data_IF_632191341063
#
_entry.id   IF_632191341063
#
_cell.length_a   1.000
_cell.length_b   1.000
_cell.length_c   1.000
_cell.angle_alpha   90.00
_cell.angle_beta   90.00
_cell.angle_gamma   90.00
#
_symmetry.space_group_name_H-M   'P 1'
#
loop_
_entity.id
_entity.type
_entity.pdbx_description
1 polymer ?
#
# COMPACT_ATOMS: atom_id res chain seq x y z
N UNK A 1 -18.29 36.47 -2.16
CA UNK A 1 -20.17 37.33 -2.42
C UNK A 1 -19.72 38.46 -0.53
N UNK A 2 -20.29 39.42 -0.26
CA UNK A 2 -20.54 40.20 0.75
C UNK A 2 -21.23 38.92 1.74
N UNK A 3 -21.94 38.16 1.83
CA UNK A 3 -23.03 37.10 2.46
C UNK A 3 -21.48 36.27 3.18
N UNK A 4 -20.55 35.67 2.25
CA UNK A 4 -19.63 35.04 2.51
C UNK A 4 -18.51 35.74 3.67
N UNK A 5 -18.50 37.25 3.85
CA UNK A 5 -17.55 37.52 4.45
C UNK A 5 -18.31 38.06 5.81
N UNK A 6 -19.19 38.03 5.64
CA UNK A 6 -19.97 38.19 6.87
C UNK A 6 -19.67 36.98 7.86
N UNK A 7 -20.51 35.93 7.33
CA UNK A 7 -20.22 34.64 7.95
C UNK A 7 -18.94 33.95 8.74
N UNK A 8 -17.61 34.62 7.62
CA UNK A 8 -16.03 34.05 7.94
C UNK A 8 -15.48 34.77 9.33
N UNK A 9 -16.52 36.04 9.61
CA UNK A 9 -16.16 36.80 10.14
C UNK A 9 -16.77 36.56 11.58
N UNK A 10 -17.75 35.59 11.68
CA UNK A 10 -18.58 35.54 13.22
C UNK A 10 -18.56 33.93 13.87
N UNK A 11 -17.48 34.78 14.84
CA UNK A 11 -16.39 33.87 15.84
C UNK A 11 -17.98 33.55 17.12
N UNK A 12 -18.14 32.33 17.57
CA UNK A 12 -18.67 32.43 18.78
C UNK A 12 -20.43 31.81 18.88
N UNK A 13 -21.40 32.50 17.87
CA UNK A 13 -22.58 32.87 17.90
C UNK A 13 -22.99 31.76 16.58
N UNK A 14 -24.02 30.77 17.03
CA UNK A 14 -24.49 29.79 15.12
C UNK A 14 -25.71 30.25 15.46
N UNK A 15 -26.37 31.48 14.67
CA UNK A 15 -27.72 31.90 14.38
C UNK A 15 -28.26 30.95 14.06
N UNK A 16 -28.10 29.64 12.98
CA UNK A 16 -28.44 29.36 12.44
C UNK A 16 -28.89 27.82 13.17
N UNK A 17 -28.65 27.55 14.47
CA UNK A 17 -29.06 26.58 15.38
C UNK A 17 -29.93 27.10 16.47
N UNK A 18 -30.54 27.95 16.08
CA UNK A 18 -31.28 28.44 16.70
C UNK A 18 -31.20 28.81 17.95
N UNK A 19 -32.37 29.52 18.76
CA UNK A 19 -31.93 30.72 20.34
C UNK A 19 -31.27 29.63 21.53
N UNK A 20 -31.14 28.41 21.70
CA UNK A 20 -31.04 27.57 22.72
C UNK A 20 -29.51 26.84 22.92
N UNK A 21 -28.70 27.85 22.42
CA UNK A 21 -26.95 27.37 22.41
C UNK A 21 -26.53 28.55 22.74
N UNK A 22 -26.07 28.70 24.76
CA UNK A 22 -25.20 29.97 24.79
C UNK A 22 -23.36 29.54 25.07
N UNK A 23 -22.99 28.51 24.09
CA UNK A 23 -21.59 28.13 24.15
C UNK A 23 -21.27 28.81 22.74
N UNK A 24 -20.42 29.63 23.32
CA UNK A 24 -18.99 29.89 22.08
C UNK A 24 -18.75 29.23 21.25
N UNK A 25 -19.07 29.17 19.96
CA UNK A 25 -17.69 27.89 18.50
C UNK A 25 -16.90 28.97 18.18
N UNK A 26 -15.65 28.52 19.04
CA UNK A 26 -14.04 29.10 17.97
C UNK A 26 -13.76 28.60 16.56
N UNK A 27 -15.26 27.93 16.03
CA UNK A 27 -14.63 26.94 14.91
C UNK A 27 -14.58 28.20 13.45
N UNK A 28 -13.97 28.45 13.00
CA UNK A 28 -13.74 29.51 11.61
C UNK A 28 -14.75 28.34 11.05
N UNK A 29 -15.69 29.83 10.14
CA UNK A 29 -16.24 29.51 8.92
C UNK A 29 -15.37 28.89 7.95
N UNK A 30 -15.42 27.11 7.03
CA UNK A 30 -14.90 27.63 6.16
C UNK A 30 -16.14 26.88 5.01
N UNK A 31 -15.89 28.12 3.57
CA UNK A 31 -16.46 27.86 2.33
C UNK A 31 -15.88 26.68 1.68
N UNK A 32 -16.93 25.56 1.57
CA UNK A 32 -16.34 24.71 0.59
C UNK A 32 -17.48 24.29 -0.32
N UNK A 33 -17.13 24.21 -1.91
CA UNK A 33 -18.01 23.79 -2.87
C UNK A 33 -18.94 22.28 -2.78
N UNK A 34 -19.81 22.16 -2.35
CA UNK A 34 -20.64 20.67 -2.32
C UNK A 34 -19.94 19.67 -3.18
N UNK A 35 -19.68 19.85 -4.45
CA UNK A 35 -19.02 18.42 -5.23
C UNK A 35 -18.21 18.68 -4.90
N UNK A 36 -16.76 19.38 -4.37
CA UNK A 36 -15.52 19.37 -4.54
C UNK A 36 -14.87 17.83 -4.10
N UNK A 37 -13.95 17.76 -4.73
CA UNK A 37 -13.26 15.99 -4.46
C UNK A 37 -12.34 16.38 -2.98
N UNK A 38 -12.27 17.34 -2.33
CA UNK A 38 -11.62 18.16 -1.20
C UNK A 38 -13.08 17.83 -0.17
N UNK A 39 -14.10 17.49 -0.27
CA UNK A 39 -15.41 17.26 0.78
C UNK A 39 -15.86 16.03 0.90
N UNK A 40 -15.77 15.50 0.08
CA UNK A 40 -16.24 13.71 -0.01
C UNK A 40 -14.81 13.16 -0.23
N UNK A 41 -14.69 11.90 0.68
CA UNK A 41 -13.62 11.23 0.70
C UNK A 41 -14.04 9.90 0.63
N UNK A 42 -14.29 9.02 -0.22
CA UNK A 42 -14.37 7.22 -0.17
C UNK A 42 -13.37 6.80 0.77
N UNK A 43 -14.07 5.92 1.60
CA UNK A 43 -13.55 4.72 2.54
C UNK A 43 -13.15 3.93 1.75
N UNK A 44 -12.52 3.51 0.73
CA UNK A 44 -12.18 2.31 0.25
C UNK A 44 -11.34 1.24 0.80
N UNK A 45 -11.32 -0.18 0.60
CA UNK A 45 -10.03 -0.96 0.83
C UNK A 45 -9.93 -1.69 0.00
N UNK A 46 -8.75 -1.41 -0.43
CA UNK A 46 -8.26 -2.34 -1.93
C UNK A 46 -7.30 -3.74 -1.32
N UNK A 47 -7.35 -4.72 -2.05
CA UNK A 47 -6.80 -6.03 -1.87
C UNK A 47 -6.46 -6.40 -3.42
N UNK A 48 -5.23 -6.86 -3.46
CA UNK A 48 -4.35 -7.51 -5.01
C UNK A 48 -5.02 -9.22 -4.93
N UNK A 49 -5.78 -9.62 -5.89
CA UNK A 49 -6.45 -11.26 -5.23
C UNK A 49 -5.37 -11.96 -5.92
N UNK A 50 -4.97 -12.88 -5.00
CA UNK A 50 -3.95 -13.75 -4.72
C UNK A 50 -4.52 -15.57 -4.95
N UNK A 51 -4.81 -16.10 -6.10
CA UNK A 51 -5.57 -17.19 -6.69
C UNK A 51 -5.41 -18.72 -5.76
N UNK A 52 -4.85 -18.33 -5.09
CA UNK A 52 -3.86 -19.33 -3.81
C UNK A 52 -3.67 -18.49 -2.52
N UNK A 53 -3.89 -18.73 -1.60
CA UNK A 53 -3.28 -18.40 -0.57
C UNK A 53 -1.57 -18.82 -0.31
N UNK A 54 -0.36 -17.78 -0.08
CA UNK A 54 0.68 -18.14 0.16
C UNK A 54 1.17 -19.44 1.31
N UNK A 55 0.26 -19.25 1.58
CA UNK A 55 -0.09 -20.95 2.69
C UNK A 55 0.57 -21.79 2.18
N UNK A 56 0.24 -21.94 0.85
CA UNK A 56 0.60 -23.59 0.11
C UNK A 56 1.43 -23.24 -0.84
N UNK A 57 2.66 -24.50 -1.22
CA UNK A 57 3.25 -24.35 -2.09
C UNK A 57 3.17 -24.02 -3.58
N UNK A 58 1.45 -25.19 -3.58
CA UNK A 58 1.44 -24.57 -4.86
C UNK A 58 -0.71 -25.15 -4.72
N UNK A 59 -0.93 -25.27 -6.24
CA UNK A 59 -2.54 -25.29 -6.20
C UNK A 59 -2.83 -26.34 -5.59
N UNK A 60 -2.41 -27.83 -6.17
CA UNK A 60 -2.68 -29.06 -6.25
C UNK A 60 -2.82 -29.41 -4.58
N UNK A 61 -1.64 -28.96 -3.84
CA UNK A 61 -1.74 -29.00 -2.37
C UNK A 61 -2.51 -28.14 -1.92
N UNK A 62 -2.85 -27.47 -1.87
CA UNK A 62 -4.23 -26.75 -1.42
C UNK A 62 -5.25 -27.18 -1.89
N UNK A 63 -5.37 -27.83 -2.65
CA UNK A 63 -7.12 -28.84 -3.30
C UNK A 63 -6.69 -30.03 -2.40
N UNK A 64 -5.69 -29.86 -2.37
CA UNK A 64 -5.67 -31.90 -1.57
C UNK A 64 -6.33 -31.52 -0.11
N UNK A 65 -6.08 -30.02 0.36
CA UNK A 65 -5.85 -29.75 1.79
C UNK A 65 -7.94 -29.64 2.08
N UNK A 66 -8.18 -28.44 0.81
CA UNK A 66 -10.04 -28.33 1.31
C UNK A 66 -10.42 -29.22 0.89
N UNK A 67 -9.94 -30.20 -0.08
CA UNK A 67 -10.84 -31.71 0.01
C UNK A 67 -10.53 -32.46 1.17
N UNK A 68 -9.78 -32.35 1.94
CA UNK A 68 -9.55 -33.13 2.98
C UNK A 68 -9.93 -32.97 4.38
N UNK A 69 -10.21 -31.61 4.64
CA UNK A 69 -10.92 -30.34 5.20
C UNK A 69 -12.70 -30.92 5.34
N UNK A 70 -12.84 -30.62 3.86
CA UNK A 70 -14.18 -30.92 4.02
C UNK A 70 -14.76 -32.59 4.43
N UNK A 71 -13.87 -33.43 3.89
CA UNK A 71 -14.14 -35.26 4.36
C UNK A 71 -13.99 -35.45 5.52
N UNK A 72 -13.29 -34.87 6.39
CA UNK A 72 -12.79 -35.06 7.36
C UNK A 72 -13.54 -34.21 8.46
N UNK A 73 -14.22 -33.28 8.07
CA UNK A 73 -15.04 -32.75 9.44
C UNK A 73 -15.97 -33.15 9.35
N UNK A 74 -16.81 -33.68 8.53
CA UNK A 74 -18.00 -34.44 8.57
C UNK A 74 -17.89 -35.86 9.27
N UNK A 75 -17.22 -36.63 9.10
CA UNK A 75 -16.77 -37.76 9.73
C UNK A 75 -15.87 -37.99 11.41
N UNK A 76 -16.15 -36.66 11.98
CA UNK A 76 -16.20 -36.52 13.57
C UNK A 76 -16.98 -37.02 14.23
N UNK A 77 -16.65 -38.69 14.53
CA UNK A 77 -17.12 -39.09 15.64
C UNK A 77 -16.42 -39.18 16.65
N UNK A 78 -17.14 -38.90 17.76
CA UNK A 78 -16.01 -38.99 19.44
C UNK A 78 -15.19 -38.14 18.88
N UNK A 79 -14.44 -36.97 18.51
CA UNK A 79 -13.99 -36.01 19.21
C UNK A 79 -12.22 -36.60 18.25
N UNK A 80 -11.81 -37.68 18.47
CA UNK A 80 -10.89 -37.89 17.49
C UNK A 80 -10.64 -37.88 16.50
N UNK A 81 -9.10 -37.42 16.33
CA UNK A 81 -8.81 -37.13 14.91
C UNK A 81 -8.02 -38.63 14.87
N UNK A 82 -8.15 -39.39 13.43
CA UNK A 82 -7.16 -40.82 12.96
C UNK A 82 -6.19 -39.69 11.75
N UNK A 83 -5.58 -39.76 12.81
CA UNK A 83 -3.64 -39.26 11.76
C UNK A 83 -3.67 -40.12 9.98
N UNK A 84 -3.23 -41.33 10.34
CA UNK A 84 -3.45 -42.59 9.77
C UNK A 84 -4.38 -42.41 8.87
N UNK A 85 -5.39 -42.11 8.59
CA UNK A 85 -6.30 -41.83 7.51
C UNK A 85 -6.26 -40.45 6.94
N UNK A 86 -5.64 -39.60 7.53
CA UNK A 86 -5.06 -38.37 6.94
C UNK A 86 -4.07 -39.23 6.31
N UNK A 87 -3.03 -39.25 6.50
CA UNK A 87 -1.87 -39.58 5.81
C UNK A 87 -2.07 -40.31 4.30
N UNK A 88 -2.74 -41.85 5.02
CA UNK A 88 -3.29 -42.59 3.46
C UNK A 88 -4.34 -41.62 2.45
N UNK A 89 -5.30 -40.94 2.89
CA UNK A 89 -5.83 -39.80 2.07
C UNK A 89 -4.54 -39.06 1.05
N UNK A 90 -3.52 -38.33 1.69
CA UNK A 90 -2.83 -37.57 0.92
C UNK A 90 -1.85 -38.40 -0.11
N UNK A 91 -1.26 -39.33 1.15
CA UNK A 91 -0.84 -40.14 -0.27
C UNK A 91 -1.10 -40.87 -2.08
N UNK A 92 -3.02 -41.22 -1.27
CA UNK A 92 -3.62 -41.54 -2.46
C UNK A 92 -3.92 -40.08 -3.19
N UNK A 93 -3.98 -39.10 -3.08
CA UNK A 93 -4.00 -37.96 -3.81
C UNK A 93 -2.34 -37.44 -4.49
N UNK A 94 -1.66 -37.75 -4.21
CA UNK A 94 -0.14 -37.56 -4.57
C UNK A 94 -0.04 -38.92 -5.71
N UNK A 95 -0.75 -39.64 -5.66
CA UNK A 95 -0.75 -40.84 -6.83
C UNK A 95 -1.58 -40.25 -8.10
N UNK A 96 -2.57 -39.23 -7.73
CA UNK A 96 -3.50 -38.67 -8.77
C UNK A 96 -2.92 -37.12 -9.39
N UNK A 97 -2.27 -36.89 -8.19
CA UNK A 97 -2.25 -35.51 -8.89
C UNK A 97 -0.36 -35.08 -8.75
N UNK A 98 0.30 -34.58 -9.45
CA UNK A 98 1.82 -34.45 -8.94
C UNK A 98 1.95 -32.85 -8.40
N UNK A 99 2.98 -32.85 -8.08
CA UNK A 99 3.42 -31.83 -7.06
C UNK A 99 2.42 -31.65 -5.48
N UNK A 100 1.29 -32.55 -4.94
CA UNK A 100 1.90 -32.31 -3.66
C UNK A 100 2.14 -32.37 -2.67
N UNK A 101 2.47 -31.51 -2.10
CA UNK A 101 3.46 -31.59 -0.84
C UNK A 101 2.95 -32.46 0.27
N UNK A 102 3.14 -33.73 1.08
CA UNK A 102 2.34 -34.45 1.88
C UNK A 102 2.47 -33.92 2.97
N UNK A 103 3.80 -33.54 3.33
CA UNK A 103 4.10 -32.73 4.87
C UNK A 103 3.39 -31.12 4.91
N UNK A 104 3.54 -30.27 4.11
CA UNK A 104 2.53 -29.41 3.82
C UNK A 104 0.95 -29.63 4.20
N UNK A 105 0.59 -30.56 3.44
CA UNK A 105 -0.71 -30.90 3.33
C UNK A 105 -1.61 -31.48 4.65
N UNK A 106 -0.63 -32.51 4.83
CA UNK A 106 -1.13 -33.21 6.63
C UNK A 106 -0.77 -32.21 7.37
N UNK A 107 -0.49 -31.49 7.83
CA UNK A 107 0.06 -29.96 8.94
C UNK A 107 -1.24 -29.05 8.92
N UNK A 108 -1.43 -28.95 7.71
CA UNK A 108 -2.72 -28.06 7.55
C UNK A 108 -4.20 -28.64 8.05
N UNK A 109 -4.11 -30.23 7.33
CA UNK A 109 -5.40 -30.77 7.32
C UNK A 109 -5.56 -30.95 8.96
N UNK A 110 -5.02 -31.20 9.45
CA UNK A 110 -4.87 -31.38 11.02
C UNK A 110 -5.26 -30.03 11.77
N UNK A 111 -4.11 -29.15 11.43
CA UNK A 111 -4.53 -27.55 11.67
C UNK A 111 -5.54 -27.54 12.22
N UNK A 112 -6.18 -26.90 10.52
CA UNK A 112 -8.08 -26.78 10.33
C UNK A 112 -8.96 -28.16 11.30
N UNK A 113 -8.79 -29.24 11.45
CA UNK A 113 -9.50 -29.83 12.14
C UNK A 113 -9.44 -29.76 13.94
N UNK A 114 -8.63 -29.39 14.27
CA UNK A 114 -7.80 -29.08 15.28
C UNK A 114 -8.07 -27.85 15.74
N UNK A 115 -7.82 -26.27 15.22
CA UNK A 115 -8.84 -25.14 15.29
C UNK A 115 -9.98 -25.25 14.48
N UNK A 116 -10.74 -25.50 15.14
CA UNK A 116 -11.97 -25.37 14.48
C UNK A 116 -13.08 -23.85 14.63
N UNK A 117 -11.42 -22.81 15.34
CA UNK A 117 -12.07 -21.31 15.47
C UNK A 117 -11.14 -20.73 15.39
N UNK A 118 -10.09 -21.19 14.46
CA UNK A 118 -9.38 -19.82 13.99
C UNK A 118 -9.72 -19.74 12.87
N UNK A 119 -10.11 -18.74 12.34
CA UNK A 119 -10.49 -18.49 10.95
C UNK A 119 -9.00 -18.03 10.13
N UNK A 120 -8.73 -18.55 9.25
CA UNK A 120 -7.56 -18.29 8.29
C UNK A 120 -7.55 -16.93 7.41
N UNK A 121 -8.64 -15.97 8.38
CA UNK A 121 -8.69 -14.59 7.77
C UNK A 121 -6.93 -13.90 8.26
N UNK A 122 -6.61 -13.23 7.78
CA UNK A 122 -5.33 -12.15 8.36
C UNK A 122 -5.80 -11.74 9.01
N UNK A 123 -5.58 -11.41 10.18
CA UNK A 123 -6.14 -10.44 11.51
C UNK A 123 -5.59 -9.20 11.44
N UNK A 124 -4.94 -9.18 10.71
CA UNK A 124 -4.24 -7.73 10.45
C UNK A 124 -3.66 -6.78 9.14
N UNK A 125 -3.66 -5.72 8.53
CA UNK A 125 -3.83 -5.37 7.01
C UNK A 125 -2.10 -5.44 6.83
N UNK A 126 -1.39 -5.16 7.95
CA UNK A 126 0.24 -5.84 7.13
C UNK A 126 0.43 -6.96 7.48
N UNK A 127 -0.41 -8.35 7.96
CA UNK A 127 -0.22 -9.80 7.59
C UNK A 127 -0.58 -10.06 6.13
N UNK A 128 -2.08 -9.07 6.05
CA UNK A 128 -2.41 -9.82 4.44
C UNK A 128 -1.43 -8.97 3.70
N UNK A 129 -0.75 -7.51 3.75
CA UNK A 129 0.08 -6.85 2.77
C UNK A 129 1.53 -8.27 2.49
N UNK A 130 1.57 -8.72 3.87
CA UNK A 130 2.94 -9.94 3.80
C UNK A 130 2.79 -10.95 2.80
N UNK A 131 1.59 -10.80 2.85
CA UNK A 131 1.17 -12.30 1.85
C UNK A 131 1.54 -11.86 0.37
N UNK A 132 0.61 -11.01 -0.08
CA UNK A 132 0.40 -10.13 -1.23
C UNK A 132 2.23 -9.85 -1.36
N UNK A 133 2.86 -9.53 -0.55
CA UNK A 133 4.29 -8.75 -0.56
C UNK A 133 4.94 -10.53 -1.23
N UNK A 134 5.30 -11.46 -0.03
CA UNK A 134 5.45 -12.95 -0.45
C UNK A 134 5.35 -13.57 -2.13
N UNK A 135 3.95 -13.52 -2.51
CA UNK A 135 3.54 -13.83 -3.97
C UNK A 135 3.99 -12.91 -4.79
N UNK A 136 3.86 -11.35 -4.61
CA UNK A 136 4.25 -10.60 -6.13
C UNK A 136 5.79 -10.49 -6.24
N UNK A 137 7.14 -11.21 -4.91
CA UNK A 137 8.40 -10.85 -5.16
C UNK A 137 8.88 -12.62 -5.66
N UNK A 138 8.08 -13.25 -6.14
CA UNK A 138 8.55 -14.82 -6.66
C UNK A 138 7.44 -14.77 -8.39
N UNK A 139 8.25 -15.56 -8.81
CA UNK A 139 7.50 -16.25 -10.06
C UNK A 139 6.17 -17.47 -9.79
N UNK A 140 5.26 -16.64 -10.30
CA UNK A 140 4.02 -17.22 -10.02
C UNK A 140 2.84 -17.32 -11.68
N UNK A 141 2.17 -18.12 -11.37
CA UNK A 141 1.21 -17.80 -12.24
C UNK A 141 1.97 -18.08 -14.10
N UNK A 142 0.24 -18.34 -15.00
CA UNK A 142 1.23 -18.42 -16.12
C UNK A 142 -0.23 -17.05 -17.05
N UNK A 143 0.15 -17.17 -18.11
CA UNK A 143 -0.63 -16.06 -18.92
C UNK A 143 -1.68 -16.03 -18.83
N UNK A 144 -2.47 -17.34 -18.75
CA UNK A 144 -3.94 -17.18 -18.73
C UNK A 144 -4.31 -17.38 -17.14
N UNK A 145 -3.64 -16.92 -16.25
CA UNK A 145 -4.29 -17.67 -15.06
C UNK A 145 -4.53 -15.65 -14.65
N UNK A 146 -5.39 -15.40 -13.56
CA UNK A 146 -5.90 -14.15 -12.94
C UNK A 146 -4.63 -13.46 -12.23
N UNK A 147 -3.55 -13.96 -11.70
CA UNK A 147 -2.21 -13.44 -11.36
C UNK A 147 -1.16 -13.81 -12.11
N UNK A 148 -0.46 -13.40 -13.10
CA UNK A 148 0.78 -13.60 -13.56
C UNK A 148 2.40 -13.10 -13.14
N UNK A 149 3.17 -13.10 -12.78
CA UNK A 149 4.11 -12.21 -12.24
C UNK A 149 5.38 -13.01 -12.86
N UNK A 150 6.53 -12.66 -13.23
CA UNK A 150 7.84 -12.80 -13.39
C UNK A 150 8.85 -12.53 -12.66
N UNK A 151 9.68 -12.80 -11.62
CA UNK A 151 10.40 -12.50 -10.89
C UNK A 151 11.69 -12.21 -11.44
N UNK A 152 12.60 -11.35 -11.50
CA UNK A 152 13.85 -11.33 -12.28
C UNK A 152 14.94 -10.67 -10.77
N UNK A 153 15.94 -11.47 -9.92
CA UNK A 153 16.72 -10.99 -9.49
C UNK A 153 17.31 -9.57 -10.15
N UNK A 154 17.86 -8.77 -8.89
CA UNK A 154 18.35 -7.01 -9.38
C UNK A 154 20.10 -7.69 -10.00
N UNK A 155 20.52 -8.84 -9.82
CA UNK A 155 21.77 -9.22 -10.91
C UNK A 155 21.84 -8.81 -12.23
N UNK A 156 20.88 -8.74 -12.78
CA UNK A 156 19.68 -8.78 -14.53
C UNK A 156 20.14 -6.78 -14.79
N UNK A 157 20.39 -5.71 -13.84
CA UNK A 157 19.56 -4.69 -13.80
C UNK A 157 21.25 -3.65 -13.51
N UNK A 158 21.63 -2.88 -13.92
CA UNK A 158 22.78 -2.51 -13.92
C UNK A 158 22.26 -1.51 -12.95
N UNK A 159 23.17 -1.18 -11.72
CA UNK A 159 23.31 -0.10 -10.83
C UNK A 159 21.89 -0.22 -10.13
N UNK A 160 21.38 -1.08 -9.93
CA UNK A 160 19.96 -1.13 -8.91
C UNK A 160 20.52 -1.93 -7.63
N UNK A 161 21.90 -2.01 -7.05
CA UNK A 161 22.16 -2.81 -6.04
C UNK A 161 21.14 -2.07 -4.75
N UNK A 162 20.70 -1.74 -4.56
CA UNK A 162 19.66 -1.18 -3.81
C UNK A 162 17.72 -2.01 -3.57
N UNK A 163 18.03 -2.67 -4.49
CA UNK A 163 16.77 -3.87 -4.96
C UNK A 163 17.43 -5.43 -4.86
N UNK A 164 16.89 -6.19 -4.49
CA UNK A 164 16.84 -7.73 -4.10
C UNK A 164 16.16 -7.67 -5.60
N UNK A 165 15.12 -8.07 -5.75
CA UNK A 165 14.62 -8.07 -7.16
C UNK A 165 13.74 -7.02 -7.96
N UNK A 166 13.43 -7.82 -9.28
CA UNK A 166 11.78 -6.48 -9.94
C UNK A 166 11.07 -7.60 -10.09
N UNK A 167 9.68 -7.53 -9.79
CA UNK A 167 8.88 -8.71 -10.63
C UNK A 167 8.17 -8.01 -11.68
N UNK A 168 7.98 -8.34 -12.35
CA UNK A 168 6.98 -7.78 -13.82
C UNK A 168 5.42 -8.80 -13.96
N UNK A 169 4.45 -8.15 -13.25
CA UNK A 169 3.60 -8.58 -13.38
C UNK A 169 2.17 -7.94 -14.33
N UNK A 170 2.11 -9.30 -15.00
CA UNK A 170 2.05 -9.04 -16.30
C UNK A 170 0.27 -9.06 -16.41
N UNK A 171 0.31 -9.33 -15.28
CA UNK A 171 -1.34 -9.64 -14.84
C UNK A 171 -1.71 -9.41 -13.73
N UNK A 172 -2.85 -8.66 -12.89
CA UNK A 172 -3.11 -8.85 -11.51
C UNK A 172 -5.26 -8.39 -11.70
N UNK A 173 -5.30 -8.83 -10.21
CA UNK A 173 -6.70 -8.32 -10.08
C UNK A 173 -6.59 -7.99 -9.11
N UNK A 174 -7.10 -6.33 -8.74
CA UNK A 174 -7.75 -5.55 -7.93
C UNK A 174 -8.87 -5.29 -7.28
N UNK A 175 -9.31 -6.11 -6.34
CA UNK A 175 -10.78 -6.07 -5.76
C UNK A 175 -10.48 -4.38 -4.90
N UNK A 176 -11.58 -3.61 -5.58
CA UNK A 176 -11.65 -2.37 -4.53
C UNK A 176 -13.42 -2.62 -3.60
N UNK A 177 -13.26 -2.17 -2.67
CA UNK A 177 -14.39 -2.54 -1.40
C UNK A 177 -14.58 -1.14 -1.06
N UNK A 178 -15.90 -0.74 -1.30
CA UNK A 178 -16.43 0.61 -1.19
C UNK A 178 -16.78 -0.01 0.39
N UNK A 179 -16.47 1.37 1.93
CA UNK A 179 -16.66 0.59 3.15
C UNK A 179 -17.56 1.54 3.27
N UNK A 180 -17.52 3.28 3.05
CA UNK A 180 -18.07 3.82 3.97
C UNK A 180 -17.96 5.54 3.19
N UNK A 181 -18.26 6.71 3.90
CA UNK A 181 -17.62 8.13 3.49
C UNK A 181 -17.40 8.85 4.86
N UNK A 182 -15.87 9.43 4.14
CA UNK A 182 -15.23 10.75 5.25
C UNK A 182 -15.93 11.49 4.18
N UNK A 183 -16.29 13.33 5.24
CA UNK A 183 -16.00 14.18 4.75
C UNK A 183 -15.37 15.29 5.51
N UNK A 184 -14.88 16.51 4.89
CA UNK A 184 -14.15 17.29 5.47
C UNK A 184 -12.88 16.85 6.08
N UNK A 185 -12.40 15.65 6.45
CA UNK A 185 -11.40 15.42 7.02
C UNK A 185 -11.12 13.91 6.58
N UNK A 186 -10.20 13.16 5.67
CA UNK A 186 -10.28 12.46 5.49
C UNK A 186 -9.85 11.23 6.20
N UNK A 187 -9.34 11.61 7.44
CA UNK A 187 -8.62 10.66 8.57
C UNK A 187 -9.87 10.80 9.69
N UNK A 188 -10.47 11.86 10.15
CA UNK A 188 -11.47 11.74 11.22
C UNK A 188 -12.96 10.71 11.16
N UNK A 189 -12.39 9.34 11.89
CA UNK A 189 -13.61 8.66 12.24
C UNK A 189 -15.21 9.54 12.81
N UNK A 190 -14.81 10.51 13.29
CA UNK A 190 -15.64 10.92 13.38
C UNK A 190 -16.61 11.78 12.61
N UNK A 191 -16.70 12.05 10.61
CA UNK A 191 -16.97 11.92 9.83
C UNK A 191 -17.27 11.04 9.16
N UNK A 192 -17.30 10.02 9.63
CA UNK A 192 -17.61 8.79 8.73
C UNK A 192 -19.03 8.27 8.11
N UNK A 193 -19.38 7.98 7.32
CA UNK A 193 -20.74 7.94 7.13
C UNK A 193 -20.70 6.15 6.55
N UNK A 194 -21.35 5.12 7.25
CA UNK A 194 -21.65 4.08 6.79
C UNK A 194 -22.71 3.73 5.34
N UNK A 195 -21.98 2.95 4.59
CA UNK A 195 -23.08 2.69 3.17
C UNK A 195 -24.26 2.30 3.56
N UNK A 196 -24.41 1.88 4.18
CA UNK A 196 -26.08 1.20 4.81
C UNK A 196 -26.11 1.65 6.27
N UNK A 197 -27.45 2.11 6.93
CA UNK A 197 -27.71 2.04 8.04
C UNK A 197 -27.95 0.85 9.09
N UNK A 198 -28.30 -0.09 8.13
CA UNK A 198 -28.59 -1.71 8.53
C UNK A 198 -27.36 -2.42 8.17
N UNK A 199 -26.59 -3.57 9.00
CA UNK A 199 -25.27 -4.37 8.57
C UNK A 199 -26.20 -5.13 7.37
N UNK A 200 -25.52 -5.34 6.41
CA UNK A 200 -25.71 -6.07 5.25
C UNK A 200 -24.62 -6.84 5.26
N UNK A 201 -24.71 -8.15 4.65
CA UNK A 201 -24.16 -9.16 4.69
C UNK A 201 -22.81 -9.36 3.03
N UNK A 202 -22.85 -8.00 2.65
CA UNK A 202 -22.24 -7.93 1.93
C UNK A 202 -21.78 -6.36 1.43
N UNK A 203 -20.88 -5.79 0.75
CA UNK A 203 -20.54 -4.40 0.44
C UNK A 203 -20.03 -4.18 -0.98
N UNK A 204 -20.97 -3.16 -1.61
CA UNK A 204 -20.32 -3.04 -2.78
C UNK A 204 -18.83 -3.62 -3.59
N UNK A 205 -18.46 -3.59 -4.21
CA UNK A 205 -16.93 -3.69 -4.37
C UNK A 205 -16.63 -3.74 -6.19
N UNK A 206 -15.64 -3.52 -6.77
CA UNK A 206 -15.20 -3.40 -8.12
C UNK A 206 -14.27 -4.34 -8.38
N UNK A 207 -14.16 -5.19 -9.46
CA UNK A 207 -13.24 -6.04 -9.69
C UNK A 207 -12.17 -4.77 -11.33
N UNK A 208 -11.04 -4.67 -11.22
CA UNK A 208 -10.37 -4.15 -11.99
C UNK A 208 -8.81 -4.92 -12.43
N UNK A 209 -8.66 -5.63 -13.49
CA UNK A 209 -7.70 -6.06 -14.11
C UNK A 209 -6.62 -5.04 -14.37
N UNK A 210 -5.20 -5.44 -14.39
CA UNK A 210 -4.49 -4.47 -14.23
C UNK A 210 -3.26 -5.25 -14.34
N UNK A 211 -1.55 -4.45 -14.60
CA UNK A 211 -0.33 -4.77 -14.98
C UNK A 211 0.57 -4.17 -14.01
N UNK A 212 1.88 -4.62 -13.56
CA UNK A 212 2.57 -3.42 -12.80
C UNK A 212 4.20 -3.94 -12.73
N UNK A 213 4.81 -3.36 -12.14
CA UNK A 213 5.96 -3.52 -11.59
C UNK A 213 6.32 -3.74 -10.16
N UNK A 214 6.44 -4.83 -9.36
CA UNK A 214 6.80 -4.62 -7.84
C UNK A 214 8.54 -4.72 -7.82
N UNK A 215 8.91 -3.91 -7.16
CA UNK A 215 10.26 -3.90 -6.60
C UNK A 215 10.49 -4.44 -5.42
N UNK A 216 11.57 -5.24 -5.02
CA UNK A 216 11.85 -5.46 -3.73
C UNK A 216 13.02 -5.05 -3.18
N UNK A 217 12.90 -4.49 -2.32
CA UNK A 217 13.86 -3.35 -1.95
C UNK A 217 15.23 -3.94 -1.09
N UNK A 218 16.51 -3.83 -0.81
CA UNK A 218 17.17 -4.30 0.17
C UNK A 218 17.07 -3.97 1.71
N UNK A 219 16.48 -4.80 2.48
CA UNK A 219 16.06 -4.33 3.47
C UNK A 219 17.16 -4.01 4.42
N UNK A 220 18.16 -4.73 4.70
CA UNK A 220 19.70 -4.28 5.65
C UNK A 220 20.31 -3.01 5.30
N UNK A 221 20.13 -2.83 3.62
CA UNK A 221 20.28 -1.18 3.26
C UNK A 221 19.51 0.05 4.34
N UNK A 222 18.58 -0.50 4.22
CA UNK A 222 17.08 0.27 4.86
C UNK A 222 17.53 0.77 6.09
N UNK A 223 17.87 -0.72 6.80
CA UNK A 223 17.97 -0.83 8.30
C UNK A 223 19.04 -0.35 8.59
N UNK A 224 20.25 -0.16 8.00
CA UNK A 224 21.48 0.62 7.86
C UNK A 224 21.32 2.06 7.90
N UNK A 225 20.72 2.38 6.65
CA UNK A 225 20.25 3.75 6.70
C UNK A 225 19.86 4.74 7.88
N UNK A 226 18.75 3.88 7.99
CA UNK A 226 17.49 4.47 9.00
C UNK A 226 18.15 4.29 10.63
N UNK A 227 19.52 3.74 11.17
CA UNK A 227 20.13 4.03 12.45
C UNK A 227 20.99 5.14 12.26
N UNK A 228 20.96 6.41 11.52
CA UNK A 228 21.45 7.25 11.14
C UNK A 228 20.38 8.65 12.34
N UNK A 229 20.94 8.71 13.23
CA UNK A 229 20.02 9.73 14.31
C UNK A 229 19.25 11.25 13.16
N UNK A 230 20.30 11.42 12.14
CA UNK A 230 19.63 12.94 11.63
C UNK A 230 17.90 12.56 10.71
N UNK A 231 18.51 11.02 10.44
CA UNK A 231 17.21 10.28 9.16
C UNK A 231 16.18 10.45 10.60
N UNK A 232 15.88 9.76 11.66
CA UNK A 232 15.20 9.94 13.06
C UNK A 232 14.49 11.17 13.51
N UNK A 233 15.47 12.32 13.38
CA UNK A 233 15.31 13.38 13.72
C UNK A 233 14.56 14.13 12.87
N UNK A 234 14.89 14.03 11.45
CA UNK A 234 13.76 14.63 10.36
C UNK A 234 12.47 13.90 10.19
N UNK A 235 12.10 12.72 10.61
CA UNK A 235 11.44 11.76 10.49
C UNK A 235 10.04 12.86 12.08
N UNK A 236 10.70 13.16 13.06
CA UNK A 236 10.29 13.24 14.36
C UNK A 236 9.71 14.94 14.24
N UNK A 237 9.99 15.44 12.91
CA UNK A 237 9.79 16.81 12.81
C UNK A 237 7.99 16.70 12.36
N UNK A 238 7.67 15.44 11.06
CA UNK A 238 6.48 15.06 10.93
C UNK A 238 5.68 14.77 12.24
N UNK A 239 6.00 13.66 13.16
CA UNK A 239 5.07 13.37 14.29
C UNK A 239 5.15 14.48 14.78
N UNK A 240 5.73 15.50 15.62
CA UNK A 240 5.45 16.66 15.96
C UNK A 240 4.15 17.01 15.52
N UNK A 241 4.40 17.45 13.87
CA UNK A 241 3.22 18.10 12.99
C UNK A 241 2.04 17.46 13.39
N UNK A 242 1.95 16.36 13.52
CA UNK A 242 0.99 15.30 13.28
C UNK A 242 0.32 15.24 14.77
N UNK A 243 1.04 15.31 15.83
CA UNK A 243 0.65 15.07 17.64
C UNK A 243 0.10 16.41 17.73
N UNK A 244 0.54 17.65 17.08
CA UNK A 244 -0.10 19.51 17.52
C UNK A 244 -1.06 19.16 17.30
N UNK A 245 -1.61 18.23 15.81
CA UNK A 245 -2.36 18.44 15.24
C UNK A 245 -4.23 17.57 15.90
N UNK A 246 -3.13 16.51 16.71
CA UNK A 246 -4.21 15.23 17.34
C UNK A 246 -4.05 14.35 16.64
N UNK A 247 -3.27 14.24 15.45
CA UNK A 247 -3.45 13.13 14.57
C UNK A 247 -2.33 11.97 14.50
N UNK A 248 -1.65 12.01 15.29
CA UNK A 248 -0.97 10.92 15.59
C UNK A 248 -0.39 10.68 17.56
N UNK A 249 -0.47 9.85 18.22
CA UNK A 249 -0.39 10.03 19.81
C UNK A 249 0.53 9.32 20.28
N UNK A 250 1.12 8.11 20.27
CA UNK A 250 2.50 7.32 20.84
C UNK A 250 2.77 6.78 19.46
N UNK A 251 2.26 6.82 18.19
CA UNK A 251 3.04 6.20 17.60
C UNK A 251 4.27 6.33 17.00
N UNK A 252 5.32 5.67 16.59
CA UNK A 252 6.34 6.30 15.84
C UNK A 252 6.18 5.90 14.34
N UNK A 253 6.57 6.97 13.72
CA UNK A 253 6.71 6.97 11.74
C UNK A 253 7.37 6.24 11.10
N UNK A 254 7.19 5.26 10.64
CA UNK A 254 8.48 4.28 9.84
C UNK A 254 9.39 4.95 8.92
N UNK A 255 10.44 5.45 9.13
CA UNK A 255 11.59 6.62 8.10
C UNK A 255 11.59 5.22 6.79
N UNK A 256 11.42 4.48 6.65
CA UNK A 256 11.59 3.39 5.52
C UNK A 256 10.28 3.93 4.61
N UNK A 257 8.83 3.51 4.89
CA UNK A 257 7.33 4.30 4.62
C UNK A 257 7.47 5.23 3.89
N UNK A 258 7.99 6.42 5.11
CA UNK A 258 8.03 7.51 3.73
C UNK A 258 9.31 7.60 2.20
N UNK A 259 10.44 6.65 3.04
CA UNK A 259 11.24 6.83 1.73
C UNK A 259 10.74 5.95 0.35
N UNK A 260 9.72 4.46 0.60
CA UNK A 260 9.50 4.33 -0.29
C UNK A 260 8.03 4.72 -0.68
N UNK A 261 7.62 5.42 -0.15
CA UNK A 261 6.45 6.28 -0.62
C UNK A 261 6.77 7.55 -1.58
N UNK A 262 7.50 8.21 -1.17
CA UNK A 262 8.10 9.23 -1.53
C UNK A 262 9.01 8.79 -3.34
N UNK A 263 9.54 7.80 -3.22
CA UNK A 263 10.05 7.13 -4.19
C UNK A 263 9.21 6.46 -4.74
N UNK A 264 8.06 6.28 -4.93
CA UNK A 264 6.64 5.26 -5.67
C UNK A 264 6.32 6.61 -6.62
N UNK A 265 5.86 7.53 -5.91
CA UNK A 265 5.11 8.73 -6.32
C UNK A 265 6.49 9.35 -7.50
N UNK A 266 7.99 9.44 -7.12
CA UNK A 266 8.86 9.86 -8.28
C UNK A 266 8.99 9.18 -9.54
N UNK A 267 8.54 7.72 -8.97
CA UNK A 267 8.66 6.67 -9.88
C UNK A 267 7.45 6.39 -10.50
N UNK A 268 6.13 7.01 -10.29
CA UNK A 268 4.97 7.10 -11.05
C UNK A 268 5.10 8.07 -12.13
N UNK A 269 5.01 9.40 -11.60
CA UNK A 269 5.56 10.08 -12.36
C UNK A 269 6.47 9.88 -13.75
N UNK A 270 7.69 9.43 -13.46
CA UNK A 270 8.41 9.07 -14.41
C UNK A 270 8.45 7.99 -15.24
N UNK A 271 7.48 6.78 -15.38
CA UNK A 271 6.81 5.82 -15.68
C UNK A 271 5.83 6.23 -16.73
N UNK A 272 4.69 7.36 -16.43
CA UNK A 272 3.82 7.83 -16.86
C UNK A 272 4.43 8.78 -18.04
N UNK A 273 5.62 9.12 -18.16
CA UNK A 273 5.94 10.08 -19.30
C UNK A 273 6.15 9.11 -20.15
N UNK A 274 6.76 7.56 -19.76
CA UNK A 274 7.32 6.60 -20.95
C UNK A 274 6.22 5.75 -20.92
N UNK A 275 5.50 5.47 -20.10
CA UNK A 275 4.48 4.32 -20.18
C UNK A 275 3.29 4.85 -21.35
N UNK A 276 2.85 5.73 -21.47
CA UNK A 276 1.88 6.80 -21.69
C UNK A 276 0.39 6.70 -21.29
N UNK A 277 0.76 6.28 -20.01
CA UNK A 277 -0.49 6.45 -18.94
C UNK A 277 -0.70 7.58 -18.16
N UNK A 278 -1.59 8.09 -18.32
CA UNK A 278 -1.74 9.20 -17.45
C UNK A 278 -1.39 9.27 -15.65
N UNK A 279 -1.29 9.70 -15.21
CA UNK A 279 -0.41 9.83 -13.39
C UNK A 279 -1.65 8.90 -12.59
N UNK A 280 -2.47 9.84 -13.17
CA UNK A 280 -4.49 9.12 -12.23
C UNK A 280 -4.62 8.10 -12.91
N UNK A 281 -4.20 6.90 -13.80
CA UNK A 281 -4.38 5.62 -14.11
C UNK A 281 -3.48 4.85 -13.36
N UNK A 282 -2.43 5.39 -13.32
CA UNK A 282 -0.92 4.35 -12.55
C UNK A 282 -0.96 4.59 -10.75
N UNK A 283 -1.49 3.55 -9.74
CA UNK A 283 -1.71 3.43 -8.67
C UNK A 283 0.21 2.97 -8.21
N UNK A 284 -0.21 3.24 -6.57
CA UNK A 284 0.90 2.51 -5.94
C UNK A 284 0.32 1.81 -4.90
N UNK A 285 1.33 0.88 -4.53
CA UNK A 285 0.92 0.00 -3.02
C UNK A 285 2.13 -0.19 -2.38
N UNK A 286 2.15 0.18 -1.39
CA UNK A 286 3.87 0.04 -0.25
C UNK A 286 3.11 -0.98 0.78
N UNK A 287 4.55 -1.62 0.93
CA UNK A 287 4.63 -3.30 1.31
C UNK A 287 5.66 -2.40 2.21
N UNK A 288 5.41 -1.77 3.15
CA UNK A 288 5.83 -1.90 4.56
C UNK A 288 5.25 -0.70 5.84
N UNK A 289 5.57 -1.31 7.10
CA UNK A 289 4.50 -1.15 7.79
C UNK A 289 4.56 0.18 8.04
N UNK A 290 4.00 0.98 8.13
CA UNK A 290 3.54 2.57 8.64
C UNK A 290 4.33 2.77 9.73
N UNK A 291 4.11 2.63 10.82
CA UNK A 291 4.68 2.66 11.82
C UNK A 291 5.58 1.61 12.55
N UNK A 292 6.73 1.94 13.39
CA UNK A 292 7.37 1.23 13.77
C UNK A 292 7.21 0.04 15.18
N UNK A 293 6.81 -1.26 14.53
CA UNK A 293 6.14 -1.50 15.50
C UNK A 293 7.26 -3.46 14.77
N UNK A 294 8.00 -3.58 16.41
CA UNK A 294 8.93 -5.19 16.12
C UNK A 294 8.15 -6.45 15.87
N UNK A 295 6.73 -6.45 15.99
CA UNK A 295 5.95 -7.40 15.52
C UNK A 295 5.61 -7.45 13.94
N UNK A 296 5.54 -6.12 13.66
CA UNK A 296 4.86 -6.20 12.17
C UNK A 296 6.31 -6.92 11.13
N UNK A 297 5.06 -7.71 10.36
CA UNK A 297 5.73 -8.48 9.12
C UNK A 297 6.78 -7.46 8.41
N UNK A 298 8.05 -8.80 8.38
CA UNK A 298 9.08 -7.93 7.29
C UNK A 298 9.33 -7.83 6.00
N UNK A 299 8.56 -6.34 5.63
CA UNK A 299 8.28 -6.12 3.85
C UNK A 299 9.06 -4.96 3.80
N UNK A 300 9.60 -4.76 2.51
CA UNK A 300 10.07 -3.13 2.07
C UNK A 300 10.34 -3.78 0.67
N UNK A 301 9.08 -2.88 0.34
CA UNK A 301 8.60 -3.25 -1.36
C UNK A 301 7.56 -2.16 -1.86
N UNK A 302 7.70 -1.76 -3.29
CA UNK A 302 6.18 -0.90 -4.04
C UNK A 302 6.29 -1.98 -5.41
N UNK A 303 4.86 -1.66 -5.18
CA UNK A 303 4.05 -2.42 -6.74
C UNK A 303 3.66 -0.56 -6.89
N UNK A 304 4.06 -0.84 -8.26
CA UNK A 304 3.59 0.54 -9.12
C UNK A 304 2.75 -0.41 -10.32
N UNK A 305 1.31 0.08 -10.10
CA UNK A 305 0.47 -0.58 -11.31
C UNK A 305 -0.92 -0.02 -11.97
N UNK A 306 -1.28 -0.81 -13.16
CA UNK A 306 -2.69 0.29 -13.02
C UNK A 306 -3.83 -0.85 -12.88
N UNK A 307 -4.46 -0.17 -12.92
CA UNK A 307 -6.31 -1.52 -12.49
C UNK A 307 -7.20 -0.30 -12.99
N UNK A 308 -7.81 -0.51 -14.48
CA UNK A 308 -8.85 -0.05 -14.98
C UNK A 308 -9.51 -1.25 -15.89
N UNK A 309 -11.16 -1.25 -15.47
CA UNK A 309 -12.02 -1.82 -15.84
C UNK A 309 -12.13 -2.12 -17.36
N UNK A 310 -11.54 -1.43 -18.00
CA UNK A 310 -11.91 -1.33 -19.66
C UNK A 310 -10.49 -2.04 -19.71
N UNK A 311 -8.98 -1.85 -19.27
CA UNK A 311 -8.10 -1.92 -19.96
C UNK A 311 -7.18 -3.60 -20.81
N UNK A 312 -8.71 -4.77 -20.66
CA UNK A 312 -8.18 -5.76 -20.40
C UNK A 312 -7.31 -6.37 -22.31
N UNK A 313 -7.68 -4.68 -23.13
CA UNK A 313 -6.68 -5.15 -24.50
C UNK A 313 -5.64 -4.15 -25.07
N UNK A 314 -5.09 -3.47 -23.74
CA UNK A 314 -4.40 -2.36 -23.89
C UNK A 314 -2.84 -2.77 -23.25
N UNK A 315 -2.91 -3.56 -21.87
CA UNK A 315 -1.71 -4.41 -21.10
C UNK A 315 -0.52 -4.61 -21.91
N UNK A 316 0.53 -4.24 -21.19
CA UNK A 316 1.90 -4.45 -21.47
C UNK A 316 2.91 -2.97 -21.56
N UNK A 317 2.08 -2.07 -21.56
CA UNK A 317 2.73 -0.46 -21.93
C UNK A 317 4.45 -0.24 -20.46
N UNK A 318 3.22 -0.77 -19.23
CA UNK A 318 4.09 -0.60 -17.51
C UNK A 318 5.18 -1.78 -17.62
N UNK A 319 4.56 -2.83 -17.45
CA UNK A 319 5.58 -4.03 -17.63
C UNK A 319 7.02 -3.76 -18.62
N UNK A 320 6.28 -3.56 -20.19
CA UNK A 320 7.73 -3.26 -20.82
C UNK A 320 8.33 -2.13 -19.99
N UNK A 321 7.93 -1.17 -19.01
CA UNK A 321 9.18 -0.51 -18.70
C UNK A 321 9.81 -1.09 -17.58
N UNK A 322 9.53 -2.27 -16.75
CA UNK A 322 10.48 -3.14 -16.07
C UNK A 322 11.19 -3.77 -16.37
N UNK A 323 11.16 -3.97 -17.58
CA UNK A 323 12.70 -4.87 -18.29
C UNK A 323 13.86 -3.83 -18.27
N UNK A 324 14.65 -4.88 -17.92
CA UNK A 324 16.57 -4.55 -18.29
C UNK A 324 16.47 -3.57 -19.24
N UNK A 325 17.46 -2.47 -18.78
CA UNK A 325 18.22 -1.70 -19.60
C UNK A 325 17.06 -0.73 -20.24
N UNK A 326 15.70 -0.85 -19.38
CA UNK A 326 14.68 0.48 -19.53
C UNK A 326 13.91 0.84 -18.08
N UNK A 327 13.97 0.06 -16.92
CA UNK A 327 13.85 0.42 -15.77
C UNK A 327 14.56 1.10 -14.92
N UNK A 328 16.06 0.79 -15.18
CA UNK A 328 17.50 1.94 -14.56
C UNK A 328 17.19 3.19 -15.53
N UNK A 329 17.28 3.37 -16.52
CA UNK A 329 17.04 4.95 -16.89
C UNK A 329 15.82 5.70 -16.55
N UNK A 330 14.32 4.83 -16.16
CA UNK A 330 13.66 5.56 -15.63
C UNK A 330 13.61 5.59 -13.97
N UNK A 331 14.14 5.03 -13.55
CA UNK A 331 14.49 5.20 -11.87
C UNK A 331 15.65 6.04 -11.77
N UNK A 332 16.84 6.33 -12.77
CA UNK A 332 17.65 7.03 -12.83
C UNK A 332 16.89 8.76 -13.23
N UNK A 333 16.28 8.59 -13.68
CA UNK A 333 15.52 9.77 -14.12
C UNK A 333 14.60 10.38 -12.57
N UNK A 334 13.90 9.34 -12.29
CA UNK A 334 12.86 9.75 -11.28
C UNK A 334 13.51 10.39 -10.23
N UNK A 335 15.15 9.92 -9.52
CA UNK A 335 15.47 10.42 -8.69
C UNK A 335 16.25 11.63 -9.01
N UNK A 336 16.63 11.92 -10.39
CA UNK A 336 17.31 13.13 -10.70
C UNK A 336 16.22 14.31 -11.05
N UNK A 337 14.83 13.72 -11.20
CA UNK A 337 13.99 15.11 -11.30
C UNK A 337 14.10 15.46 -9.95
N UNK A 338 13.59 14.59 -9.06
CA UNK A 338 13.17 14.45 -7.14
C UNK A 338 14.95 15.82 -6.89
N UNK A 339 15.98 15.89 -7.30
CA UNK A 339 16.78 16.59 -7.21
C UNK A 339 16.16 18.24 -6.85
N UNK A 340 15.26 18.42 -7.37
CA UNK A 340 14.73 20.10 -7.87
C UNK A 340 13.10 20.01 -8.22
N UNK A 341 12.91 21.16 -7.34
CA UNK A 341 11.61 21.32 -7.67
C UNK A 341 11.64 22.73 -8.07
N UNK A 342 10.57 23.33 -8.74
CA UNK A 342 9.91 24.93 -8.97
C UNK A 342 9.94 25.41 -7.68
N UNK A 343 9.88 25.23 -6.25
CA UNK A 343 9.77 25.98 -5.22
C UNK A 343 10.85 25.45 -4.09
N UNK A 344 11.93 25.32 -5.07
CA UNK A 344 13.06 25.11 -3.87
C UNK A 344 13.82 26.75 -4.30
N UNK A 345 13.91 27.35 -2.57
CA UNK A 345 14.89 26.42 -1.81
C UNK A 345 13.32 25.96 -0.79
N UNK A 346 12.11 26.72 -0.68
CA UNK A 346 11.24 26.93 0.23
C UNK A 346 10.67 25.52 0.27
N UNK A 347 10.40 24.77 -1.00
CA UNK A 347 9.99 23.28 -0.31
C UNK A 347 10.93 22.18 0.17
N UNK A 348 12.23 22.27 -0.09
CA UNK A 348 13.33 21.81 0.42
C UNK A 348 13.31 21.40 1.66
N UNK A 349 13.31 22.42 2.37
CA UNK A 349 13.58 23.19 3.58
C UNK A 349 12.39 23.10 4.22
N UNK A 350 11.11 22.88 3.97
CA UNK A 350 10.24 22.99 4.56
C UNK A 350 9.88 22.10 5.47
N UNK A 351 9.83 22.69 7.08
CA UNK A 351 9.16 21.70 7.99
C UNK A 351 7.98 21.52 8.41
N UNK A 352 6.84 21.69 7.69
CA UNK A 352 5.87 21.46 7.24
C UNK A 352 4.63 21.77 6.08
N UNK A 353 4.45 20.56 5.30
CA UNK A 353 3.43 20.73 4.25
C UNK A 353 2.92 19.57 3.89
N UNK A 354 1.38 20.01 2.88
CA UNK A 354 0.28 19.08 3.19
C UNK A 354 -0.59 19.54 4.00
N UNK A 355 -1.74 18.67 4.52
CA UNK A 355 -2.81 18.62 5.16
C UNK A 355 -1.65 18.16 6.40
N UNK A 356 -1.82 19.64 7.53
CA UNK A 356 -1.51 19.02 8.93
C UNK A 356 -0.35 18.66 9.67
N UNK A 357 0.40 19.06 7.96
CA UNK A 357 1.95 19.23 8.36
C UNK A 357 2.70 17.96 7.91
N UNK A 358 1.89 16.88 7.36
CA UNK A 358 2.66 15.51 7.30
C UNK A 358 3.20 15.77 6.17
N UNK A 359 4.03 15.95 5.29
CA UNK A 359 4.68 16.31 4.18
C UNK A 359 6.02 17.67 4.96
N UNK A 360 7.18 16.96 4.19
CA UNK A 360 8.11 17.75 4.37
C UNK A 360 8.59 18.39 3.52
N UNK A 361 9.63 17.58 2.53
CA UNK A 361 9.92 18.48 0.84
C UNK A 361 9.26 17.80 -0.10
N UNK A 362 7.59 18.00 -0.19
CA UNK A 362 6.99 17.40 -1.02
C UNK A 362 5.65 18.57 -1.23
N UNK A 363 5.92 18.87 -2.30
CA UNK A 363 4.77 19.57 -2.53
C UNK A 363 4.15 19.71 -4.08
N UNK A 364 3.12 19.96 -4.68
CA UNK A 364 2.24 19.59 -5.95
C UNK A 364 3.31 19.43 -7.06
N UNK A 365 4.24 20.42 -6.80
CA UNK A 365 5.45 20.81 -8.41
C UNK A 365 6.41 19.26 -8.56
N UNK A 366 6.45 18.93 -7.50
CA UNK A 366 7.44 17.72 -7.19
C UNK A 366 6.97 16.23 -6.88
N UNK A 367 5.95 16.15 -6.00
CA UNK A 367 5.67 14.93 -5.05
C UNK A 367 4.71 14.37 -5.44
N UNK A 368 3.60 15.64 -5.25
CA UNK A 368 1.73 14.94 -4.66
C UNK A 368 1.23 14.41 -6.45
N UNK A 369 0.85 13.44 -6.01
CA UNK A 369 -0.05 12.31 -7.23
C UNK A 369 -1.65 12.84 -7.16
N UNK A 370 -2.13 12.76 -8.20
CA UNK A 370 -3.98 12.67 -8.04
C UNK A 370 -4.22 11.43 -7.25
N UNK A 371 -4.92 12.02 -6.53
CA UNK A 371 -5.51 11.41 -4.56
C UNK A 371 -5.96 9.97 -5.31
N UNK A 372 -6.30 9.35 -6.63
CA UNK A 372 -6.87 7.95 -7.24
C UNK A 372 -4.89 7.42 -7.11
N UNK A 373 -4.17 7.60 -7.23
CA UNK A 373 -2.97 7.38 -7.64
C UNK A 373 -2.09 6.82 -6.37
N UNK A 374 -2.42 7.79 -5.01
CA UNK A 374 -1.86 7.51 -3.53
C UNK A 374 -2.97 6.49 -2.66
N UNK A 375 -2.69 5.41 -1.97
CA UNK A 375 -3.36 4.73 -1.21
C UNK A 375 -3.29 5.69 0.29
N UNK A 376 -1.88 6.33 0.28
CA UNK A 376 -1.87 7.66 1.88
C UNK A 376 -2.44 8.77 1.48
N UNK A 377 -3.01 9.13 0.41
CA UNK A 377 -3.72 10.43 0.42
C UNK A 377 -3.17 11.55 0.18
N UNK A 378 -1.61 11.28 0.01
CA UNK A 378 -0.57 12.51 -0.51
C UNK A 378 -0.15 12.59 0.99
N UNK A 379 -0.26 11.97 2.06
CA UNK A 379 0.60 12.06 3.66
C UNK A 379 1.84 11.31 3.19
N UNK A 380 2.99 11.62 4.37
CA UNK A 380 3.78 11.08 4.91
C UNK A 380 4.74 10.98 3.43
N UNK A 381 5.48 12.36 2.97
CA UNK A 381 5.43 12.19 1.72
C UNK A 381 7.00 13.24 1.65
N UNK A 382 8.60 12.77 1.69
CA UNK A 382 9.44 13.84 1.96
C UNK A 382 11.15 13.59 0.93
N UNK A 383 10.87 14.33 -0.09
CA UNK A 383 11.46 14.16 -0.88
C UNK A 383 13.77 14.38 -0.31
N UNK A 384 13.47 15.04 0.99
CA UNK A 384 14.59 15.13 1.24
C UNK A 384 15.34 13.92 1.68
N UNK A 385 14.18 12.67 2.38
CA UNK A 385 14.76 11.35 2.39
C UNK A 385 15.31 10.89 1.48
N UNK A 386 15.03 11.16 0.11
CA UNK A 386 15.48 10.36 -1.10
C UNK A 386 16.58 11.00 -1.71
N UNK A 387 16.91 12.36 -1.73
CA UNK A 387 17.66 12.60 -2.17
C UNK A 387 18.70 13.45 -1.64
N UNK A 388 18.56 13.56 0.00
CA UNK A 388 19.34 14.68 1.02
C UNK A 388 18.40 15.94 0.71
N UNK A 389 18.96 16.80 1.79
CA UNK A 389 18.66 18.31 1.79
C UNK A 389 19.63 19.45 1.94
N UNK A 390 19.07 20.57 1.46
CA UNK A 390 20.40 21.32 1.14
C UNK A 390 21.56 21.85 2.29
N UNK A 391 21.09 21.58 3.42
CA UNK A 391 22.00 21.47 4.45
C UNK A 391 23.07 20.00 4.77
N UNK A 392 22.03 19.11 4.09
CA UNK A 392 22.44 17.59 4.57
C UNK A 392 22.77 16.62 3.35
N UNK A 393 23.36 16.52 2.04
CA UNK A 393 22.91 15.69 1.24
C UNK A 393 22.88 14.69 1.98
N UNK A 394 23.86 14.14 2.72
CA UNK A 394 23.88 12.60 2.97
C UNK A 394 22.65 11.92 3.80
N UNK A 395 21.83 12.54 4.19
CA UNK A 395 20.25 12.17 4.39
C UNK A 395 19.46 11.73 3.59
N UNK A 396 20.40 11.51 2.24
CA UNK A 396 19.09 10.79 1.25
C UNK A 396 19.64 9.74 0.95
N UNK A 397 18.82 8.89 0.91
CA UNK A 397 19.08 7.23 0.98
C UNK A 397 19.74 6.94 -0.44
N UNK A 398 19.43 7.70 -1.76
CA UNK A 398 20.21 7.97 -2.78
C UNK A 398 21.28 8.67 -3.08
N UNK A 399 21.63 9.79 -1.84
CA UNK A 399 22.54 11.01 -2.80
C UNK A 399 23.83 10.59 -3.39
N UNK A 400 24.35 8.95 -3.01
CA UNK A 400 25.29 8.72 -3.35
C UNK A 400 24.79 7.70 -4.75
N UNK A 401 23.85 7.38 -5.60
CA UNK A 401 23.44 6.46 -6.29
C UNK A 401 23.90 7.02 -7.82
N UNK A 402 24.68 7.87 -8.36
CA UNK A 402 24.99 8.45 -9.58
C UNK A 402 26.99 8.25 -9.49
N UNK A 403 27.16 7.36 -8.30
CA UNK A 403 28.71 7.36 -8.11
C UNK A 403 28.62 5.73 -8.68
N UNK A 404 27.69 5.01 -8.99
CA UNK A 404 27.88 3.91 -9.24
C UNK A 404 27.53 3.96 -10.50
#
# INVERSE_FOLDING_TARGET
SAASDVYKRQTGNRPWLGSNRKEECGEQLLVLQRGASNVWFADVISSVYIPWLPKYKNQNTKECVERGVKKFASARTDGKIDEDTIRKYILKNQLLEEDIDAEEAFKEILATLRNTQKSDTPQSEDEYRKQEFDVLTSTVGKPKDELYCINYSSAKYNGLKFLVSISLVHKLRETRVFHGFKRISPDDSTFSAVISVRELPWLPAVKNSGEGIMFEFDRKRLEEWVKQDKIINRVKIIEQNLKNTGRLTNERINPIYILLHTFAHCLITALSCESGYSNASIRERIYCSKYIDENAPQMAGVLIYTASGDAEGSLGGLVRQGLPGRIENVIKRAISEAKWCAADPVCIQSTGQGQYGCNLAACHNCALLPETSCENKNMLLDRGLLIGTLDDISIGYFSAYEED
#
